data_IF_728830733779
#
_entry.id   IF_728830733779
#
_cell.length_a   1.000
_cell.length_b   1.000
_cell.length_c   1.000
_cell.angle_alpha   90.00
_cell.angle_beta   90.00
_cell.angle_gamma   90.00
#
_symmetry.space_group_name_H-M   'P 1'
#
loop_
_entity.id
_entity.type
_entity.pdbx_description
1 polymer ?
#
# COMPACT_ATOMS: atom_id res chain seq x y z
N UNK A 1 17.99 4.35 -5.04
CA UNK A 1 17.08 5.76 -4.74
C UNK A 1 17.62 6.45 -6.09
N UNK A 2 16.68 7.28 -6.61
CA UNK A 2 17.55 8.63 -7.73
C UNK A 2 18.36 9.04 -7.07
N UNK A 3 19.32 9.84 -7.70
CA UNK A 3 20.32 10.84 -7.62
C UNK A 3 20.03 12.31 -6.92
N UNK A 4 20.21 12.51 -6.42
CA UNK A 4 19.49 13.73 -5.58
C UNK A 4 18.35 13.65 -4.75
N UNK A 5 17.83 12.49 -4.52
CA UNK A 5 16.59 12.24 -3.92
C UNK A 5 17.60 12.33 -3.00
N UNK A 6 16.77 12.68 -1.63
CA UNK A 6 17.41 12.08 0.09
C UNK A 6 16.72 10.63 0.14
N UNK A 7 17.98 9.73 0.80
CA UNK A 7 17.15 8.56 1.19
C UNK A 7 16.25 8.77 2.80
N UNK A 8 15.43 8.12 2.35
CA UNK A 8 14.32 8.05 3.65
C UNK A 8 15.24 7.68 4.77
N UNK A 9 15.40 8.25 6.08
CA UNK A 9 15.46 7.50 7.48
C UNK A 9 14.32 6.83 7.76
N UNK A 10 14.33 5.72 6.97
CA UNK A 10 12.96 4.68 7.03
C UNK A 10 12.82 3.39 6.65
N UNK A 11 12.53 2.42 7.48
CA UNK A 11 12.55 0.98 6.58
C UNK A 11 11.86 0.68 5.16
N UNK A 12 13.02 0.19 4.63
CA UNK A 12 12.40 -0.11 3.38
C UNK A 12 11.61 -1.69 3.15
N UNK A 13 10.02 -1.42 2.73
CA UNK A 13 8.99 -2.61 2.53
C UNK A 13 9.17 -2.94 1.35
N UNK A 14 9.20 -2.56 0.22
CA UNK A 14 8.84 -2.90 -0.99
C UNK A 14 9.24 -1.96 -2.33
N UNK A 15 9.88 -3.03 -3.35
CA UNK A 15 9.55 -1.97 -4.52
C UNK A 15 8.96 -3.14 -5.65
N UNK A 16 8.64 -2.64 -6.65
CA UNK A 16 7.71 -2.93 -7.38
C UNK A 16 7.73 -2.30 -9.31
N UNK A 17 8.33 -3.18 -10.05
CA UNK A 17 8.44 -2.49 -11.57
C UNK A 17 7.51 -2.38 -11.99
N UNK A 18 6.81 -1.47 -12.65
CA UNK A 18 5.19 -1.50 -12.86
C UNK A 18 5.22 -1.88 -14.50
N UNK A 19 6.29 -1.65 -15.30
CA UNK A 19 6.68 -2.63 -16.04
C UNK A 19 6.26 -4.02 -16.32
N UNK A 20 6.67 -4.75 -15.32
CA UNK A 20 6.50 -6.00 -14.83
C UNK A 20 4.48 -6.28 -14.72
N UNK A 21 3.81 -5.66 -14.90
CA UNK A 21 2.24 -5.56 -15.07
C UNK A 21 1.68 -5.82 -15.49
N UNK A 22 0.63 -6.75 -16.03
CA UNK A 22 0.40 -7.06 -17.27
C UNK A 22 -1.33 -5.88 -17.62
N UNK A 23 -0.95 -5.56 -18.81
CA UNK A 23 -2.46 -4.33 -18.91
C UNK A 23 -3.37 -5.23 -18.42
N UNK A 24 -4.20 -4.05 -17.64
CA UNK A 24 -5.48 -4.45 -17.09
C UNK A 24 -5.84 -5.49 -16.18
N UNK A 25 -3.82 -5.65 -15.46
CA UNK A 25 -4.45 -6.31 -13.78
C UNK A 25 -5.20 -5.83 -13.06
N UNK A 26 -4.80 -3.91 -12.88
CA UNK A 26 -5.61 -3.45 -12.03
C UNK A 26 -6.10 -2.47 -12.57
N UNK A 27 -7.59 -1.96 -12.44
CA UNK A 27 -8.50 -0.84 -13.30
C UNK A 27 -7.23 0.83 -13.00
N UNK A 28 -6.65 0.16 -12.16
CA UNK A 28 -5.70 1.93 -11.92
C UNK A 28 -4.65 2.73 -12.80
N UNK A 29 -5.36 3.90 -12.79
CA UNK A 29 -4.43 4.38 -14.27
C UNK A 29 -2.61 4.39 -13.91
N UNK A 30 -1.91 3.67 -13.63
CA UNK A 30 -0.67 3.38 -13.26
C UNK A 30 0.39 4.10 -14.93
N UNK A 31 1.49 4.95 -14.83
CA UNK A 31 2.43 4.52 -15.46
C UNK A 31 2.67 3.09 -15.38
N UNK A 32 2.88 2.94 -17.36
CA UNK A 32 3.62 1.58 -18.25
C UNK A 32 4.69 1.14 -17.73
N UNK A 33 5.19 2.22 -16.67
CA UNK A 33 7.18 1.59 -16.43
C UNK A 33 7.37 2.55 -15.58
N UNK A 34 8.43 2.20 -14.81
CA UNK A 34 9.18 2.96 -13.56
C UNK A 34 8.98 1.83 -12.93
N UNK A 35 9.67 2.47 -11.31
CA UNK A 35 9.11 1.70 -10.01
C UNK A 35 8.78 2.53 -8.86
N UNK A 36 7.97 1.41 -8.26
CA UNK A 36 7.74 2.20 -6.87
C UNK A 36 8.66 1.83 -5.85
N UNK A 37 8.82 2.39 -4.89
CA UNK A 37 9.40 2.38 -3.56
C UNK A 37 9.06 2.49 -2.49
N UNK A 38 8.64 1.32 -1.68
CA UNK A 38 7.89 2.21 0.03
C UNK A 38 8.72 1.72 0.76
N UNK A 39 8.93 2.88 1.48
CA UNK A 39 9.25 3.01 2.91
C UNK A 39 8.34 3.15 4.19
N UNK A 40 8.34 2.85 5.39
CA UNK A 40 7.56 3.47 6.20
C UNK A 40 7.97 2.42 7.86
N UNK A 41 7.55 3.67 8.68
CA UNK A 41 8.42 3.03 10.17
C UNK A 41 7.22 2.32 10.56
N UNK A 42 6.57 1.28 10.96
CA UNK A 42 5.77 0.65 11.51
C UNK A 42 5.99 0.63 13.33
N UNK A 43 6.97 0.87 13.59
CA UNK A 43 7.25 0.76 15.40
C UNK A 43 6.44 1.72 15.97
N UNK A 44 6.26 2.95 14.94
CA UNK A 44 5.62 3.88 15.79
C UNK A 44 4.81 5.08 14.39
N UNK A 45 3.85 3.80 13.91
CA UNK A 45 2.94 4.69 12.90
C UNK A 45 2.28 5.68 13.00
N UNK A 46 2.11 6.16 14.14
CA UNK A 46 0.91 6.87 15.01
C UNK A 46 1.52 8.28 15.61
N UNK A 47 3.31 8.53 15.37
CA UNK A 47 3.94 9.43 16.18
C UNK A 47 3.61 10.67 15.27
N UNK A 48 4.26 10.78 14.24
CA UNK A 48 4.58 11.92 13.84
C UNK A 48 4.41 11.87 11.79
N UNK A 49 4.13 12.60 10.92
CA UNK A 49 3.09 12.65 9.75
C UNK A 49 4.45 12.20 8.52
N UNK A 50 5.81 12.00 9.26
CA UNK A 50 6.73 11.55 8.25
C UNK A 50 7.36 10.02 8.44
N UNK A 51 6.41 9.43 8.99
CA UNK A 51 6.63 7.60 9.29
C UNK A 51 6.26 6.65 7.78
N UNK A 52 6.03 7.35 6.83
CA UNK A 52 5.83 7.05 5.79
C UNK A 52 6.29 7.67 4.57
N UNK A 53 7.40 7.07 3.23
CA UNK A 53 7.26 7.42 2.11
C UNK A 53 6.85 7.08 1.10
N UNK A 54 6.65 7.26 0.37
CA UNK A 54 6.31 6.42 -1.62
C UNK A 54 7.04 7.50 -2.20
N UNK A 55 7.88 6.33 -3.24
CA UNK A 55 8.78 7.13 -3.96
C UNK A 55 8.80 6.53 -5.52
N UNK A 56 8.17 7.30 -6.32
CA UNK A 56 8.36 6.66 -8.08
C UNK A 56 9.30 7.27 -8.72
N UNK A 57 10.11 6.29 -9.33
CA UNK A 57 11.42 6.17 -10.20
C UNK A 57 10.87 5.77 -11.23
N UNK A 58 10.61 6.64 -12.47
CA UNK A 58 10.65 7.20 -13.71
C UNK A 58 11.68 5.96 -14.26
N UNK A 59 11.46 5.51 -15.09
CA UNK A 59 12.06 4.17 -16.13
C UNK A 59 13.21 5.29 -17.00
N UNK A 60 14.29 4.66 -16.61
CA UNK A 60 16.33 5.25 -16.78
C UNK A 60 16.97 6.32 -15.90
N UNK A 61 15.74 6.70 -14.99
CA UNK A 61 15.91 7.29 -13.97
C UNK A 61 17.35 6.84 -13.39
N UNK A 62 18.78 7.65 -13.22
CA UNK A 62 19.62 6.85 -12.68
C UNK A 62 19.64 6.56 -11.11
N UNK A 63 20.15 5.13 -10.59
CA UNK A 63 19.96 5.09 -9.50
C UNK A 63 20.91 4.36 -8.78
N UNK A 64 21.37 4.48 -7.73
CA UNK A 64 22.67 4.01 -6.93
C UNK A 64 21.27 3.49 -5.43
N UNK A 65 22.00 2.10 -4.95
CA UNK A 65 21.63 2.04 -3.42
C UNK A 65 22.93 2.61 -2.29
N UNK A 66 21.87 2.99 -1.26
CA UNK A 66 22.51 4.31 -0.94
C UNK A 66 21.68 3.58 0.55
N UNK A 67 22.96 4.15 1.60
CA UNK A 67 22.32 3.86 2.93
C UNK A 67 21.13 5.64 3.50
N UNK A 68 20.50 5.37 4.42
CA UNK A 68 20.08 6.56 5.30
C UNK A 68 21.34 7.05 6.01
N UNK A 69 21.68 8.51 6.23
CA UNK A 69 22.23 9.45 6.60
C UNK A 69 21.68 9.31 8.30
N UNK A 70 22.53 8.75 9.40
CA UNK A 70 22.62 9.12 10.91
C UNK A 70 22.82 7.64 11.70
N UNK A 71 23.03 7.97 12.71
CA UNK A 71 23.82 7.09 14.00
C UNK A 71 22.71 5.90 13.93
N UNK A 72 21.83 5.76 13.42
CA UNK A 72 20.70 4.94 13.97
C UNK A 72 19.98 4.60 12.44
N UNK A 73 20.54 3.72 11.65
CA UNK A 73 20.18 3.44 10.58
C UNK A 73 18.43 2.40 10.63
N UNK A 74 17.56 2.79 9.86
CA UNK A 74 16.73 1.92 9.99
C UNK A 74 16.90 -0.21 9.68
N UNK A 75 16.05 -0.84 10.44
CA UNK A 75 16.34 -2.55 10.19
C UNK A 75 16.33 -2.40 8.49
N UNK A 76 17.13 -3.29 9.30
CA UNK A 76 17.38 -3.92 7.28
C UNK A 76 16.54 -5.15 7.41
N UNK A 77 15.13 -5.43 6.64
CA UNK A 77 14.40 -6.75 6.63
C UNK A 77 14.97 -7.80 5.10
N UNK A 78 15.13 -8.95 5.52
CA UNK A 78 15.26 -9.95 4.65
C UNK A 78 14.57 -9.80 3.39
N UNK A 79 15.68 -9.68 2.11
CA UNK A 79 15.21 -9.56 0.36
C UNK A 79 14.49 -10.65 0.38
N UNK A 80 13.02 -10.32 -0.54
CA UNK A 80 12.58 -11.43 -1.29
C UNK A 80 11.70 -11.36 -2.07
N UNK A 81 11.93 -12.09 -3.35
CA UNK A 81 11.45 -11.85 -4.57
C UNK A 81 9.98 -11.61 -4.73
N UNK A 82 9.34 -10.78 -5.20
CA UNK A 82 7.58 -10.69 -5.43
C UNK A 82 7.79 -11.78 -6.79
N UNK A 83 6.21 -12.14 -6.46
CA UNK A 83 6.09 -13.00 -7.66
C UNK A 83 4.41 -12.58 -8.38
N UNK A 84 3.91 -12.16 -9.01
CA UNK A 84 2.60 -11.81 -9.45
C UNK A 84 1.49 -12.49 -9.26
N UNK A 85 0.75 -12.25 -8.98
CA UNK A 85 -0.71 -13.20 -9.09
C UNK A 85 -1.95 -12.56 -9.66
N UNK A 86 -2.77 -12.47 -10.38
CA UNK A 86 -4.28 -11.28 -10.26
C UNK A 86 -5.00 -12.57 -9.96
N UNK A 87 -5.77 -12.16 -9.17
CA UNK A 87 -7.12 -12.41 -8.19
C UNK A 87 -7.97 -11.42 -8.26
N UNK A 88 -9.65 -12.24 -8.45
CA UNK A 88 -10.65 -11.12 -8.09
C UNK A 88 -10.74 -10.41 -6.50
N UNK A 89 -10.35 -9.13 -6.13
CA UNK A 89 -10.25 -8.62 -4.75
C UNK A 89 -11.81 -8.39 -4.53
N UNK A 90 -12.34 -8.84 -3.32
CA UNK A 90 -13.06 -8.74 -2.79
C UNK A 90 -12.82 -7.68 -1.52
N UNK A 91 -14.03 -6.85 -1.28
CA UNK A 91 -13.61 -6.37 0.44
C UNK A 91 -14.17 -7.32 1.33
N UNK A 92 -12.91 -7.38 2.37
CA UNK A 92 -13.43 -8.55 3.14
C UNK A 92 -14.36 -7.32 4.41
N UNK A 93 -14.94 -6.64 4.53
CA UNK A 93 -16.10 -6.27 5.21
C UNK A 93 -17.04 -5.15 4.44
N UNK A 94 -18.21 -4.99 5.37
CA UNK A 94 -19.56 -4.15 4.64
C UNK A 94 -20.00 -3.35 5.75
N UNK A 95 -20.90 -2.69 5.46
CA UNK A 95 -21.70 -1.46 6.30
C UNK A 95 -22.51 -1.59 5.95
N UNK A 96 -23.79 -1.48 6.83
CA UNK A 96 -25.47 -1.51 6.41
C UNK A 96 -25.55 -0.09 6.29
N UNK A 97 -25.73 0.30 5.15
CA UNK A 97 -26.59 1.49 4.61
C UNK A 97 -27.93 1.70 4.24
N UNK A 98 -28.46 2.55 3.71
CA UNK A 98 -29.86 2.80 3.31
C UNK A 98 -30.02 2.10 2.05
N UNK A 99 -29.18 2.13 0.95
CA UNK A 99 -28.77 1.54 -0.31
C UNK A 99 -28.87 0.04 0.03
N UNK A 100 -27.96 -0.33 0.68
CA UNK A 100 -27.63 -1.43 1.33
C UNK A 100 -27.75 -1.91 2.90
N UNK A 101 -28.77 -2.26 3.19
CA UNK A 101 -29.53 -2.58 4.30
C UNK A 101 -28.89 -4.01 4.98
N UNK A 102 -27.76 -4.96 4.56
CA UNK A 102 -27.63 -5.75 4.99
C UNK A 102 -26.13 -6.32 4.40
N UNK A 103 -25.54 -4.81 4.31
CA UNK A 103 -24.10 -4.55 4.09
C UNK A 103 -23.22 -5.19 5.09
N UNK A 104 -23.35 -5.27 6.39
CA UNK A 104 -22.67 -5.96 7.35
C UNK A 104 -23.14 -7.68 7.49
N UNK A 105 -24.26 -8.51 6.97
CA UNK A 105 -24.01 -9.59 6.72
C UNK A 105 -22.84 -9.71 5.88
N UNK A 106 -23.05 -8.79 4.77
CA UNK A 106 -22.90 -9.31 3.16
C UNK A 106 -20.74 -9.65 3.59
N UNK A 107 -20.73 -8.87 4.48
CA UNK A 107 -19.24 -8.33 4.67
C UNK A 107 -18.79 -9.52 5.96
N UNK A 108 -19.51 -10.17 6.70
CA UNK A 108 -19.24 -11.10 7.37
C UNK A 108 -19.04 -12.74 6.50
N UNK A 109 -19.61 -12.73 5.05
CA UNK A 109 -19.76 -13.57 4.55
C UNK A 109 -18.77 -13.12 3.55
N UNK A 110 -18.35 -12.69 2.96
CA UNK A 110 -16.65 -11.73 2.47
C UNK A 110 -15.60 -12.16 3.52
N UNK A 111 -15.96 -12.10 4.73
CA UNK A 111 -15.01 -12.13 5.71
C UNK A 111 -14.28 -13.46 5.68
N UNK A 112 -15.39 -14.49 5.69
CA UNK A 112 -15.10 -15.77 5.69
C UNK A 112 -14.75 -16.93 4.56
N UNK A 113 -15.16 -15.91 2.65
CA UNK A 113 -14.65 -16.56 1.94
C UNK A 113 -13.41 -16.08 1.35
N UNK A 114 -13.27 -14.63 1.69
CA UNK A 114 -11.70 -13.91 0.96
C UNK A 114 -11.06 -14.90 0.99
N UNK A 115 -10.40 -15.34 1.90
CA UNK A 115 -9.41 -16.65 1.92
C UNK A 115 -8.94 -17.75 1.17
N UNK A 116 -10.61 -17.60 0.26
CA UNK A 116 -10.58 -19.31 -0.56
C UNK A 116 -10.53 -18.50 -1.72
N UNK A 117 -11.17 -17.21 -2.12
CA UNK A 117 -11.17 -16.67 -3.32
C UNK A 117 -9.95 -15.18 -3.67
N UNK A 118 -9.40 -15.11 -3.18
CA UNK A 118 -7.68 -14.09 -2.71
C UNK A 118 -6.50 -15.25 -2.26
N UNK A 119 -5.19 -14.77 -2.78
CA UNK A 119 -4.14 -15.27 -2.49
C UNK A 119 -3.79 -14.17 -1.55
N UNK A 120 -3.47 -14.68 -0.47
CA UNK A 120 -2.42 -13.77 0.51
C UNK A 120 -0.81 -13.80 0.07
N UNK A 121 -0.80 -12.07 0.37
CA UNK A 121 0.70 -12.14 -0.35
C UNK A 121 0.87 -10.55 0.71
N UNK A 122 2.29 -10.49 1.14
CA UNK A 122 2.85 -9.13 1.23
C UNK A 122 2.64 -7.69 0.83
N UNK A 123 2.74 -8.17 -0.89
CA UNK A 123 2.32 -7.00 -0.71
C UNK A 123 0.90 -6.99 -2.30
N UNK A 124 -0.19 -5.75 -2.30
CA UNK A 124 -1.17 -5.97 -2.87
C UNK A 124 -1.20 -4.69 -3.99
N UNK A 125 -1.80 -4.27 -5.33
CA UNK A 125 -1.92 -2.89 -6.01
C UNK A 125 -3.23 -2.68 -6.36
N UNK A 126 -4.05 -2.08 -5.57
CA UNK A 126 -4.95 -1.74 -6.33
C UNK A 126 -6.49 -2.70 -5.29
N UNK A 127 -7.50 -2.42 -5.80
CA UNK A 127 -8.49 -3.64 -5.62
C UNK A 127 -9.18 -2.67 -4.10
N UNK A 128 -10.08 -3.90 -3.10
CA UNK A 128 -10.11 -3.64 -2.39
C UNK A 128 -9.16 -3.28 -0.83
N UNK A 129 -8.79 -2.57 0.27
CA UNK A 129 -8.31 -2.85 1.22
C UNK A 129 -8.88 -4.02 2.11
N UNK A 130 -7.55 -4.76 3.01
CA UNK A 130 -7.95 -5.29 3.95
C UNK A 130 -7.80 -4.64 5.15
N UNK A 131 -8.78 -4.45 5.60
CA UNK A 131 -9.32 -4.03 6.69
C UNK A 131 -9.67 -4.68 8.16
N UNK A 132 -8.60 -4.11 8.59
CA UNK A 132 -8.68 -5.21 10.27
C UNK A 132 -9.80 -3.94 11.45
N UNK A 133 -9.43 -2.63 11.32
CA UNK A 133 -9.81 -1.47 12.51
C UNK A 133 -10.59 -0.34 11.42
N UNK A 134 -9.57 0.02 10.62
CA UNK A 134 -10.07 1.70 10.19
C UNK A 134 -10.40 1.26 8.39
N UNK A 135 -10.98 1.26 7.93
CA UNK A 135 -11.15 1.49 6.35
C UNK A 135 -10.57 2.80 5.73
N UNK A 136 -9.15 2.53 5.29
CA UNK A 136 -8.47 3.35 4.57
C UNK A 136 -9.15 4.75 3.88
N UNK A 137 -9.77 4.15 3.05
CA UNK A 137 -10.61 5.06 1.88
C UNK A 137 -11.96 5.84 2.83
N UNK A 138 -12.56 5.15 3.43
CA UNK A 138 -13.43 6.14 4.00
C UNK A 138 -13.71 6.75 5.57
N UNK A 139 -12.98 5.23 6.20
CA UNK A 139 -12.83 5.97 7.74
C UNK A 139 -11.66 7.15 8.07
N UNK A 140 -10.76 7.35 7.09
CA UNK A 140 -10.05 8.51 7.34
C UNK A 140 -10.31 10.06 6.41
N UNK A 141 -9.91 11.11 7.18
CA UNK A 141 -10.24 12.38 6.39
C UNK A 141 -9.19 12.88 5.82
N UNK A 142 -9.18 12.28 3.90
CA UNK A 142 -7.82 12.66 3.27
C UNK A 142 -8.54 14.13 2.86
N UNK A 143 -9.62 14.55 2.80
CA UNK A 143 -10.20 15.40 1.80
C UNK A 143 -10.79 15.18 0.53
N UNK A 144 -11.39 16.47 -0.25
CA UNK A 144 -12.16 15.82 -1.15
C UNK A 144 -11.75 15.25 -2.66
N UNK A 145 -12.25 14.00 -3.13
CA UNK A 145 -11.41 13.48 -4.58
C UNK A 145 -11.93 12.38 -4.62
N UNK A 146 -11.79 11.89 -5.56
CA UNK A 146 -11.88 10.40 -5.91
C UNK A 146 -10.37 9.32 -5.39
N UNK A 147 -10.59 8.59 -3.66
CA UNK A 147 -9.46 8.35 -3.45
C UNK A 147 -9.57 6.73 -3.83
N UNK A 148 -8.28 6.03 -4.47
CA UNK A 148 -8.28 5.00 -4.77
C UNK A 148 -6.84 3.80 -3.78
N UNK A 149 -7.02 2.80 -3.19
CA UNK A 149 -5.93 1.93 -2.78
C UNK A 149 -5.31 1.77 -4.15
N UNK A 150 -4.03 2.36 -3.62
CA UNK A 150 -2.61 2.31 -4.54
C UNK A 150 -1.65 0.77 -4.21
N UNK A 151 -1.90 0.39 -2.90
CA UNK A 151 -0.94 0.02 -2.42
C UNK A 151 -1.38 -1.24 -1.07
N UNK A 152 -1.03 -1.99 -0.79
CA UNK A 152 -0.96 -2.39 0.66
C UNK A 152 0.46 -3.56 0.78
N UNK A 153 1.06 -3.17 2.15
CA UNK A 153 2.23 -3.46 2.23
C UNK A 153 2.40 -4.39 3.71
N UNK A 154 2.23 -5.30 3.98
CA UNK A 154 2.05 -6.00 5.20
C UNK A 154 2.64 -7.27 5.34
N UNK A 155 2.44 -8.14 6.56
CA UNK A 155 2.59 -9.45 7.09
C UNK A 155 3.69 -9.27 8.28
N UNK A 156 3.30 -10.24 8.81
CA UNK A 156 4.08 -10.79 10.33
C UNK A 156 5.79 -10.55 10.48
N UNK A 157 6.37 -10.47 8.87
CA UNK A 157 8.30 -10.55 8.39
C UNK A 157 8.35 -9.65 8.30
N UNK A 158 7.28 -8.25 7.98
CA UNK A 158 7.69 -7.00 7.04
C UNK A 158 7.19 -5.85 8.20
N UNK A 159 6.38 -5.74 8.86
CA UNK A 159 5.31 -4.92 9.86
C UNK A 159 5.75 -5.45 11.35
N UNK A 160 5.26 -4.26 12.28
CA UNK A 160 5.27 -5.06 13.56
C UNK A 160 4.11 -4.92 13.81
N UNK A 161 3.63 -5.41 15.05
CA UNK A 161 1.96 -5.41 15.59
C UNK A 161 1.63 -7.12 14.54
N UNK A 162 0.47 -7.62 15.19
CA UNK A 162 0.01 -8.83 14.76
C UNK A 162 -0.52 -8.74 13.57
N UNK A 163 -0.19 -9.30 12.36
CA UNK A 163 -0.40 -9.23 10.99
C UNK A 163 -0.74 -7.38 10.81
N UNK A 164 0.22 -6.45 11.46
CA UNK A 164 0.57 -5.42 10.55
C UNK A 164 0.07 -4.60 9.27
N UNK A 165 -0.50 -3.97 8.57
CA UNK A 165 -0.29 -3.65 7.29
C UNK A 165 -0.74 -1.81 7.35
N UNK A 166 0.12 -1.93 6.11
CA UNK A 166 0.56 0.12 5.75
C UNK A 166 0.01 0.03 4.40
N UNK A 167 -1.72 0.86 4.46
CA UNK A 167 -2.24 0.82 3.11
C UNK A 167 -1.64 2.58 2.31
N UNK A 168 -1.32 2.48 1.15
CA UNK A 168 -1.24 3.60 0.46
C UNK A 168 -2.02 4.21 -0.77
N UNK A 169 -3.17 4.77 0.06
CA UNK A 169 -4.23 6.02 -0.65
C UNK A 169 -3.95 7.20 -1.77
N UNK A 170 -4.02 6.87 -2.92
CA UNK A 170 -3.85 8.25 -3.90
C UNK A 170 -5.29 8.69 -4.27
N UNK A 171 -5.78 10.13 -4.84
CA UNK A 171 -6.37 10.48 -5.78
C UNK A 171 -6.28 10.10 -7.05
N UNK A 172 -7.39 9.65 -7.38
CA UNK A 172 -7.05 8.54 -8.90
C UNK A 172 -6.79 9.49 -10.21
N UNK A 173 -6.70 10.91 -9.92
CA UNK A 173 -6.56 12.12 -10.58
C UNK A 173 -4.89 12.50 -10.62
N UNK A 174 -4.71 12.37 -9.41
CA UNK A 174 -2.89 12.50 -8.99
C UNK A 174 -2.31 11.50 -9.56
N UNK A 175 -2.68 10.16 -9.28
CA UNK A 175 -2.23 9.19 -10.12
C UNK A 175 -1.68 8.97 -11.46
N UNK A 176 -2.99 9.11 -12.04
CA UNK A 176 -3.07 9.60 -13.71
C UNK A 176 -1.95 10.64 -14.18
N UNK A 177 -1.74 11.47 -13.04
CA UNK A 177 -0.70 12.57 -13.75
C UNK A 177 0.86 12.18 -12.98
N UNK A 178 1.21 10.86 -12.21
CA UNK A 178 2.28 10.80 -11.83
C UNK A 178 2.58 11.58 -10.64
N UNK A 179 1.65 11.94 -9.74
CA UNK A 179 1.72 12.77 -8.50
C UNK A 179 1.76 11.78 -7.20
N UNK A 180 2.91 10.57 -7.45
CA UNK A 180 2.90 10.13 -6.21
C UNK A 180 3.25 10.61 -4.79
N UNK A 181 3.91 12.01 -4.63
CA UNK A 181 3.92 12.75 -3.50
C UNK A 181 2.84 13.71 -2.63
N UNK A 182 1.99 13.07 -3.39
CA UNK A 182 0.00 13.40 -3.07
C UNK A 182 -0.42 12.12 -2.10
N UNK A 183 0.25 10.75 -2.60
CA UNK A 183 0.04 9.29 -1.45
C UNK A 183 -0.41 9.91 -0.42
N UNK A 184 -1.35 9.41 0.57
CA UNK A 184 -0.96 9.06 1.81
C UNK A 184 -1.08 7.71 2.32
N UNK A 185 -0.48 7.60 3.97
CA UNK A 185 0.02 6.53 4.47
C UNK A 185 -0.91 6.16 5.75
N UNK A 186 -1.87 4.54 5.79
CA UNK A 186 -2.85 4.47 6.84
C UNK A 186 -2.13 3.20 7.12
N UNK A 187 -2.14 3.46 8.83
CA UNK A 187 -1.17 1.77 9.29
C UNK A 187 -2.94 1.00 10.34
N UNK A 188 -3.19 -0.12 10.04
CA UNK A 188 -3.83 -0.96 10.46
C UNK A 188 -2.99 -2.01 10.88
N UNK A 189 -3.94 -3.12 12.09
CA UNK A 189 -2.87 -4.43 12.34
C UNK A 189 -4.05 -4.96 13.33
N UNK A 190 -4.00 -6.54 13.08
CA UNK A 190 -4.80 -7.00 14.55
C UNK A 190 -4.94 -6.69 15.39
N UNK A 191 -5.74 -6.45 16.27
CA UNK A 191 -6.14 -6.00 17.54
C UNK A 191 -6.34 -7.18 18.72
#
# INVERSE_FOLDING_TARGET
MPEGEPVPNLPFLASVDLAALPPGATDLPLPADGTLLFFADTEDPWGDDDWSRLVYVPVGTPVSERAPEGDWPPDVLPVQDLRLVIDPSLPNRGSDTEEFPHGGELGSVWWKTSGAVQTDGPVQLGGHPWVWNADPLTDHDHGPGDWVLLAEVGGDDLTEGDLGIVHWVIRRDDLAAGRFTEARACFDMAG
#
